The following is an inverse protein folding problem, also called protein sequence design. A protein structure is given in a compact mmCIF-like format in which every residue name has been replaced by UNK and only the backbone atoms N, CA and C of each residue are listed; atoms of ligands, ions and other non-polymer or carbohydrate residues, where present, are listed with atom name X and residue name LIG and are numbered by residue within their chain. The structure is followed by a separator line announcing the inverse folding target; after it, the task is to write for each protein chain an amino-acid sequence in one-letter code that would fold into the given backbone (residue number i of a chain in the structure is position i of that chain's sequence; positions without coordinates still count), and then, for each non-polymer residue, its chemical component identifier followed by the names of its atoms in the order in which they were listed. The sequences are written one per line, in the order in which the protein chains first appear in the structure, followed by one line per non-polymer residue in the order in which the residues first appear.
data_IF_524596679610
#
_entry.id   IF_524596679610
#
_cell.length_a   1.000
_cell.length_b   1.000
_cell.length_c   1.000
_cell.angle_alpha   90.00
_cell.angle_beta   90.00
_cell.angle_gamma   90.00
#
_symmetry.space_group_name_H-M   'P 1'
#
loop_
_entity.id
_entity.type
_entity.pdbx_description
1 polymer ?
#
# COMPACT_ATOMS: atom_id res chain seq x y z
N UNK A 1 4.54 -9.56 11.08
CA UNK A 1 5.12 -8.41 11.65
C UNK A 1 4.93 -7.21 10.93
N UNK A 2 4.08 -6.34 11.31
CA UNK A 2 3.71 -4.95 10.27
C UNK A 2 4.72 -3.87 11.06
N UNK A 3 5.35 -3.46 9.87
CA UNK A 3 5.89 -2.34 10.49
C UNK A 3 6.20 -0.75 9.57
N UNK A 4 5.28 0.25 10.55
CA UNK A 4 5.11 1.32 9.42
C UNK A 4 6.58 2.54 9.56
N UNK A 5 7.37 2.73 8.46
CA UNK A 5 8.17 3.89 9.09
C UNK A 5 7.87 5.03 8.16
N UNK A 6 8.02 6.29 8.82
CA UNK A 6 7.39 7.51 7.88
C UNK A 6 8.76 8.62 7.87
N UNK A 7 9.00 8.97 6.78
CA UNK A 7 10.47 9.55 6.15
C UNK A 7 10.57 11.22 6.80
N UNK A 8 11.55 11.08 7.12
CA UNK A 8 12.13 12.05 7.78
C UNK A 8 11.60 13.85 7.32
N UNK A 9 11.69 13.73 5.48
CA UNK A 9 10.95 14.38 4.95
C UNK A 9 9.71 15.29 5.17
N UNK A 10 9.15 14.36 5.50
CA UNK A 10 7.49 14.53 6.04
C UNK A 10 7.18 15.19 7.26
N UNK A 11 6.08 16.05 7.58
CA UNK A 11 5.80 16.88 8.56
C UNK A 11 5.74 15.60 10.02
N UNK A 12 6.53 15.70 11.14
CA UNK A 12 6.29 14.94 12.41
C UNK A 12 5.08 14.07 12.71
N UNK A 13 3.71 14.83 12.13
CA UNK A 13 2.43 14.59 12.69
C UNK A 13 1.65 14.24 11.15
N UNK A 14 2.50 14.18 10.43
CA UNK A 14 1.93 13.53 9.36
C UNK A 14 0.98 12.42 9.23
N UNK A 15 1.38 11.13 10.07
CA UNK A 15 0.95 10.11 10.46
C UNK A 15 0.41 9.84 11.95
N UNK A 16 -0.68 10.84 12.10
CA UNK A 16 -0.84 10.43 13.78
C UNK A 16 -1.23 8.78 14.02
N UNK A 17 -1.23 8.70 15.62
CA UNK A 17 -1.46 7.13 16.45
C UNK A 17 -2.72 6.39 15.78
N UNK A 18 -3.77 7.38 15.63
CA UNK A 18 -5.05 6.97 14.95
C UNK A 18 -4.93 6.27 13.61
N UNK A 19 -4.05 7.37 12.71
CA UNK A 19 -3.72 6.38 11.11
C UNK A 19 -3.11 5.93 10.98
N UNK A 20 -1.75 5.59 11.71
CA UNK A 20 -1.28 4.18 12.17
C UNK A 20 -1.60 3.15 12.39
N UNK A 21 -2.72 3.03 13.32
CA UNK A 21 -3.71 1.98 13.57
C UNK A 21 -4.76 1.72 12.79
N UNK A 22 -4.97 2.38 11.93
CA UNK A 22 -5.79 2.32 11.26
C UNK A 22 -5.12 1.34 9.66
N UNK A 23 -4.24 1.81 9.84
CA UNK A 23 -3.07 1.43 8.40
C UNK A 23 -2.76 -0.19 8.59
N UNK A 24 -2.55 -0.44 9.88
CA UNK A 24 -1.85 -1.59 10.32
C UNK A 24 -3.27 -2.49 10.62
N UNK A 25 -4.69 -2.01 10.41
CA UNK A 25 -5.67 -3.01 10.50
C UNK A 25 -6.24 -3.15 9.00
N UNK A 26 -5.82 -2.04 8.40
CA UNK A 26 -5.73 -2.28 6.71
C UNK A 26 -5.20 -3.19 6.26
N UNK A 27 -3.93 -3.50 6.44
CA UNK A 27 -2.63 -4.00 5.82
C UNK A 27 -2.79 -5.63 6.30
N UNK A 28 -3.42 -5.63 7.68
CA UNK A 28 -3.62 -7.27 8.11
C UNK A 28 -5.07 -7.59 7.56
N UNK A 29 -5.88 -7.25 7.12
CA UNK A 29 -6.90 -7.48 6.69
C UNK A 29 -6.76 -8.01 5.40
N UNK A 30 -6.07 -6.72 4.41
CA UNK A 30 -5.53 -7.23 2.95
C UNK A 30 -4.89 -8.51 3.23
N UNK A 31 -3.90 -8.68 3.67
CA UNK A 31 -3.08 -10.03 3.84
C UNK A 31 -4.18 -10.98 3.83
N UNK A 32 -4.83 -10.85 4.89
CA UNK A 32 -5.88 -12.47 5.16
C UNK A 32 -6.80 -12.58 3.82
N UNK A 33 -7.60 -11.43 3.30
CA UNK A 33 -8.31 -11.59 2.53
C UNK A 33 -8.03 -12.32 0.93
N UNK A 34 -6.48 -11.54 1.18
CA UNK A 34 -5.38 -12.14 -0.22
C UNK A 34 -4.86 -13.21 -0.38
N UNK A 35 -5.55 -14.29 1.19
CA UNK A 35 -4.98 -15.55 1.27
C UNK A 35 -3.47 -15.76 1.60
N UNK A 36 -2.98 -14.55 1.89
CA UNK A 36 -1.53 -14.54 2.67
C UNK A 36 -1.92 -14.93 4.08
N UNK A 37 -0.49 -14.93 5.10
CA UNK A 37 -0.44 -15.49 6.45
C UNK A 37 -0.94 -13.73 7.30
N UNK A 38 -1.89 -13.75 8.04
CA UNK A 38 -1.65 -12.74 9.18
C UNK A 38 -0.61 -12.73 9.63
N UNK A 39 0.48 -13.18 9.93
CA UNK A 39 1.56 -13.71 10.60
C UNK A 39 2.39 -13.04 9.59
N UNK A 40 2.34 -12.97 8.72
CA UNK A 40 2.88 -12.57 7.48
C UNK A 40 4.12 -11.15 7.98
N UNK A 41 5.36 -10.69 7.17
CA UNK A 41 6.10 -9.73 7.49
C UNK A 41 5.94 -8.74 6.41
N UNK A 42 5.37 -7.75 6.61
CA UNK A 42 5.33 -6.29 5.53
C UNK A 42 6.04 -5.50 6.49
N UNK A 43 6.37 -4.53 5.60
CA UNK A 43 7.12 -2.98 5.49
C UNK A 43 6.64 -2.16 4.87
N UNK A 44 5.52 -1.15 5.46
CA UNK A 44 4.77 0.44 5.38
C UNK A 44 5.90 1.44 5.00
N UNK A 45 5.98 2.00 4.21
CA UNK A 45 7.39 3.09 4.07
C UNK A 45 6.27 4.08 3.33
N UNK A 46 5.83 5.79 4.39
CA UNK A 46 5.33 6.76 3.85
C UNK A 46 6.39 7.68 3.97
N UNK A 47 6.50 7.90 1.96
CA UNK A 47 7.81 9.04 1.81
C UNK A 47 7.15 9.81 1.32
N UNK A 48 8.07 10.20 0.31
CA UNK A 48 7.90 12.46 -0.17
C UNK A 48 8.05 11.57 -2.06
N UNK A 49 7.53 12.08 -2.58
CA UNK A 49 7.21 11.78 -4.13
C UNK A 49 8.70 11.84 -4.87
N UNK A 50 9.92 12.83 -4.26
CA UNK A 50 10.73 12.90 -5.06
C UNK A 50 11.75 11.27 -4.88
N UNK A 51 11.47 10.29 -3.84
CA UNK A 51 12.39 9.60 -2.95
C UNK A 51 11.47 8.70 -3.54
N UNK A 52 9.81 8.44 -4.00
CA UNK A 52 9.43 7.28 -5.10
C UNK A 52 9.69 7.22 -6.42
N UNK A 53 9.81 8.45 -6.73
CA UNK A 53 10.48 8.74 -8.26
C UNK A 53 11.31 8.15 -8.37
N UNK A 54 12.90 8.07 -7.54
CA UNK A 54 14.06 7.84 -7.77
C UNK A 54 13.93 6.04 -7.82
N UNK A 55 13.18 5.66 -6.84
CA UNK A 55 13.25 4.35 -6.70
C UNK A 55 12.26 3.82 -7.69
N UNK A 56 11.52 4.44 -8.77
CA UNK A 56 10.66 4.24 -9.40
C UNK A 56 11.82 3.72 -10.59
N UNK A 57 12.77 5.06 -10.72
CA UNK A 57 13.96 5.16 -11.89
C UNK A 57 14.92 3.89 -11.66
N UNK A 58 15.32 3.64 -10.43
CA UNK A 58 16.12 2.56 -10.23
C UNK A 58 16.17 1.37 -10.36
N UNK A 59 14.95 0.87 -9.37
CA UNK A 59 14.45 -0.73 -9.74
C UNK A 59 13.34 -0.69 -11.12
N UNK A 60 12.66 -0.47 -10.89
CA UNK A 60 11.73 -0.29 -12.69
C UNK A 60 11.93 0.29 -13.69
N UNK A 61 12.86 1.25 -13.62
CA UNK A 61 13.43 1.49 -15.10
C UNK A 61 12.72 2.97 -15.44
N UNK A 62 11.59 3.32 -14.95
CA UNK A 62 10.94 4.24 -15.25
C UNK A 62 10.89 5.49 -13.82
N UNK A 63 11.60 7.17 -14.77
CA UNK A 63 11.91 8.03 -14.78
C UNK A 63 10.32 9.06 -14.15
N UNK A 64 9.41 8.83 -13.53
CA UNK A 64 7.97 9.53 -13.35
C UNK A 64 7.39 8.90 -11.98
N UNK A 65 6.77 9.96 -11.45
CA UNK A 65 6.16 9.71 -10.23
C UNK A 65 5.16 8.77 -10.24
N UNK A 66 5.18 8.28 -9.34
CA UNK A 66 4.17 7.23 -8.75
C UNK A 66 3.72 7.58 -7.27
N UNK A 67 2.36 6.68 -7.07
CA UNK A 67 1.44 7.16 -5.42
C UNK A 67 2.13 6.41 -4.94
N UNK A 68 2.50 4.57 -5.44
CA UNK A 68 2.33 3.60 -4.69
C UNK A 68 3.90 2.72 -5.25
N UNK A 69 4.49 2.10 -4.95
CA UNK A 69 5.32 1.13 -5.23
C UNK A 69 5.26 -0.27 -4.55
N UNK A 70 5.11 -1.67 -5.12
CA UNK A 70 5.11 -2.63 -4.53
C UNK A 70 6.67 -3.77 -4.85
N UNK A 71 7.23 -4.11 -3.69
CA UNK A 71 8.61 -4.63 -3.68
C UNK A 71 8.27 -6.22 -3.24
N UNK A 72 8.28 -7.04 -3.64
CA UNK A 72 8.36 -8.56 -3.42
C UNK A 72 9.06 -8.81 -2.49
N UNK A 73 9.63 -9.69 -1.27
CA UNK A 73 10.67 -10.17 -0.91
C UNK A 73 10.92 -11.52 -1.84
N UNK A 74 12.02 -11.53 -1.93
CA UNK A 74 12.44 -12.86 -2.71
C UNK A 74 12.90 -14.49 -1.77
N UNK A 75 11.23 -14.25 -1.79
CA UNK A 75 11.27 -15.80 -0.39
C UNK A 75 11.63 -16.01 0.42
N UNK A 76 12.53 -15.00 1.35
CA UNK A 76 13.11 -15.65 2.97
C UNK A 76 12.10 -15.08 3.51
N UNK A 77 12.24 -16.02 4.60
CA UNK A 77 11.32 -15.89 5.87
C UNK A 77 12.19 -15.10 6.77
N UNK A 78 11.45 -14.20 7.52
CA UNK A 78 11.84 -13.22 8.36
C UNK A 78 12.40 -13.53 9.29
N UNK A 79 13.69 -13.40 9.79
CA UNK A 79 14.66 -14.03 10.70
C UNK A 79 14.54 -13.77 11.89
N UNK A 80 13.69 -13.03 12.37
CA UNK A 80 13.35 -12.36 13.90
C UNK A 80 11.97 -13.28 14.10
N UNK A 81 11.05 -13.61 13.28
CA UNK A 81 9.74 -14.28 13.70
C UNK A 81 9.40 -15.72 13.12
N UNK A 82 10.40 -16.17 12.02
CA UNK A 82 10.48 -17.18 11.20
C UNK A 82 9.08 -17.03 10.24
N UNK A 83 8.70 -15.74 10.51
CA UNK A 83 7.00 -15.98 9.23
C UNK A 83 8.18 -15.69 7.94
N UNK A 84 6.85 -15.84 6.80
CA UNK A 84 7.29 -15.54 5.55
C UNK A 84 7.33 -13.89 5.79
N UNK A 85 8.52 -13.03 4.94
CA UNK A 85 8.49 -12.04 4.38
C UNK A 85 7.59 -11.33 3.52
N UNK A 86 6.27 -10.94 3.23
CA UNK A 86 6.08 -10.58 2.18
C UNK A 86 6.43 -9.77 1.09
N UNK A 87 7.14 -8.75 1.58
CA UNK A 87 7.29 -7.37 0.68
C UNK A 87 7.27 -5.99 1.16
N UNK A 88 7.85 -4.95 0.48
CA UNK A 88 7.26 -3.73 1.15
C UNK A 88 6.48 -3.05 0.15
N UNK A 89 5.66 -2.19 0.18
CA UNK A 89 5.01 -0.90 -0.11
C UNK A 89 5.06 0.19 0.53
N UNK A 90 5.47 1.48 -0.75
CA UNK A 90 6.18 2.25 -0.38
C UNK A 90 5.05 3.33 -0.61
N UNK A 91 4.77 4.44 -0.09
CA UNK A 91 3.57 5.21 -0.80
C UNK A 91 3.79 6.62 -0.59
N UNK A 92 3.62 7.34 -1.75
CA UNK A 92 4.21 9.08 -1.75
C UNK A 92 2.96 9.80 -1.14
N UNK A 93 3.36 10.34 0.10
CA UNK A 93 2.66 10.96 0.92
C UNK A 93 1.75 12.29 0.43
N UNK A 94 2.79 13.03 -0.35
CA UNK A 94 1.87 14.16 -1.02
C UNK A 94 0.97 13.85 -2.27
N UNK A 95 1.52 12.71 -2.95
CA UNK A 95 0.78 12.68 -4.09
C UNK A 95 -0.81 11.68 -3.30
N UNK A 96 -0.94 10.87 -2.83
CA UNK A 96 -1.98 10.52 -1.76
C UNK A 96 -2.82 11.74 -1.03
N UNK A 97 -2.14 12.94 -0.48
CA UNK A 97 -2.60 14.07 -0.29
C UNK A 97 -3.45 14.90 -1.58
N UNK A 98 -3.16 14.79 -2.90
CA UNK A 98 -3.16 15.70 -3.77
C UNK A 98 -4.29 14.80 -4.49
N UNK A 99 -4.14 13.05 -4.49
CA UNK A 99 -5.64 12.30 -4.80
C UNK A 99 -6.35 12.27 -3.67
N UNK A 100 -5.91 12.56 -2.75
CA UNK A 100 -7.55 12.45 -1.85
C UNK A 100 -8.42 14.04 -1.86
N UNK A 101 -7.80 15.01 -2.05
CA UNK A 101 -7.80 16.45 -2.46
C UNK A 101 -9.10 16.28 -4.12
N UNK A 102 -8.43 15.94 -5.15
CA UNK A 102 -8.85 15.48 -6.49
C UNK A 102 -10.40 14.55 -6.16
N UNK A 103 -10.16 13.85 -5.65
CA UNK A 103 -11.16 12.74 -5.28
C UNK A 103 -12.94 12.98 -4.05
N UNK A 104 -11.90 13.99 -3.52
CA UNK A 104 -13.60 14.11 -2.75
C UNK A 104 -13.50 13.64 -1.35
N UNK A 105 -12.37 12.65 -1.04
CA UNK A 105 -12.01 11.68 0.28
C UNK A 105 -11.20 12.20 0.79
N UNK A 106 -11.15 11.18 2.17
CA UNK A 106 -10.02 12.33 3.14
C UNK A 106 -8.45 11.20 2.96
N UNK A 107 -7.74 11.58 2.75
CA UNK A 107 -6.24 11.62 3.19
C UNK A 107 -6.13 9.69 3.64
N UNK A 108 -6.73 9.58 4.53
CA UNK A 108 -6.76 8.07 5.26
C UNK A 108 -7.43 7.16 4.37
N UNK A 109 -8.60 7.58 3.59
CA UNK A 109 -9.38 6.67 2.77
C UNK A 109 -8.25 6.34 1.54
N UNK A 110 -7.42 7.40 0.97
CA UNK A 110 -6.32 7.34 0.03
C UNK A 110 -5.42 6.42 0.36
N UNK A 111 -4.70 6.81 1.62
CA UNK A 111 -3.74 6.20 2.31
C UNK A 111 -4.09 4.44 2.77
N UNK A 112 -5.13 4.31 2.90
CA UNK A 112 -5.72 2.60 2.65
C UNK A 112 -6.15 2.07 1.85
N UNK A 113 -6.14 2.70 0.84
CA UNK A 113 -6.84 2.57 -0.84
C UNK A 113 -5.26 2.10 -1.07
N UNK A 114 -4.62 2.99 -1.31
CA UNK A 114 -2.76 2.72 -1.77
C UNK A 114 -2.29 1.47 -1.19
N UNK A 115 -2.62 1.23 0.17
CA UNK A 115 -1.64 0.31 1.02
C UNK A 115 -2.11 -0.69 0.44
N UNK A 116 -3.50 -1.20 0.82
CA UNK A 116 -4.75 -2.38 0.19
C UNK A 116 -4.06 -2.93 -1.23
N UNK A 117 -4.42 -1.87 -2.09
CA UNK A 117 -3.42 -2.20 -3.53
C UNK A 117 -2.05 -2.76 -3.60
N UNK A 118 -1.25 -2.22 -3.14
CA UNK A 118 0.02 -2.19 -3.26
C UNK A 118 0.27 -3.79 -2.06
N UNK A 119 -0.81 -3.93 -1.37
CA UNK A 119 -0.42 -5.41 -0.47
C UNK A 119 -1.30 -6.16 -1.85
N UNK A 120 -2.11 -5.86 -1.92
CA UNK A 120 -2.51 -6.83 -3.08
C UNK A 120 -1.56 -7.35 -4.60
N UNK A 121 -0.93 -6.40 -4.88
CA UNK A 121 -0.32 -6.69 -5.62
C UNK A 121 1.33 -7.63 -5.14
N UNK A 122 1.84 -7.33 -3.82
CA UNK A 122 2.53 -8.62 -3.40
C UNK A 122 2.24 -9.72 -3.32
N UNK A 123 0.49 -9.86 -2.95
CA UNK A 123 0.63 -11.15 -2.49
C UNK A 123 -0.09 -11.92 -4.05
N UNK A 124 0.13 -11.32 -5.60
CA UNK A 124 0.42 -11.92 -6.48
C UNK A 124 -0.71 -11.55 -7.44
N UNK A 125 -2.06 -10.77 -7.06
CA UNK A 125 -2.82 -10.31 -7.96
C UNK A 125 -1.99 -9.08 -8.95
N UNK A 126 -2.40 -8.98 -9.98
CA UNK A 126 -2.68 -7.82 -11.48
C UNK A 126 -3.87 -7.93 -11.79
N UNK A 127 -3.37 -6.46 -12.67
CA UNK A 127 -4.73 -5.77 -13.11
C UNK A 127 -4.04 -5.30 -14.83
N UNK A 128 -3.21 -6.61 -14.82
CA UNK A 128 -2.61 -6.21 -16.88
C UNK A 128 -3.46 -7.05 -17.73
N UNK A 129 -4.49 -7.71 -17.17
CA UNK A 129 -5.70 -8.17 -18.00
C UNK A 129 -6.72 -7.68 -17.50
N UNK A 130 -8.04 -8.08 -17.80
CA UNK A 130 -9.56 -7.85 -17.56
C UNK A 130 -9.77 -8.62 -16.63
N UNK A 131 -9.52 -10.01 -17.01
CA UNK A 131 -9.97 -11.14 -15.39
C UNK A 131 -9.11 -10.44 -14.57
N UNK A 132 -7.81 -10.22 -14.12
CA UNK A 132 -7.24 -9.86 -13.21
C UNK A 132 -7.85 -8.80 -12.89
N UNK A 133 -7.79 -7.57 -13.32
CA UNK A 133 -8.71 -6.60 -12.87
C UNK A 133 -10.09 -6.70 -12.04
N UNK A 134 -10.79 -7.14 -13.09
CA UNK A 134 -11.63 -7.63 -12.31
C UNK A 134 -11.60 -7.86 -10.70
N UNK A 135 -11.44 -9.24 -10.45
CA UNK A 135 -10.91 -9.89 -9.73
C UNK A 135 -10.10 -9.11 -8.46
N UNK A 136 -9.07 -8.26 -8.84
CA UNK A 136 -8.33 -7.19 -7.51
C UNK A 136 -9.32 -6.07 -7.22
N UNK A 137 -9.91 -5.55 -8.26
CA UNK A 137 -10.57 -4.53 -7.67
C UNK A 137 -12.28 -4.98 -6.92
N UNK A 138 -12.32 -6.22 -7.27
CA UNK A 138 -13.41 -6.68 -6.44
C UNK A 138 -12.84 -7.08 -4.98
N UNK A 139 -11.89 -7.20 -4.80
CA UNK A 139 -11.28 -7.85 -3.27
C UNK A 139 -11.05 -6.41 -2.87
N UNK A 140 -10.54 -5.31 -3.51
CA UNK A 140 -10.03 -4.17 -2.43
C UNK A 140 -11.03 -3.45 -2.41
N UNK A 141 -12.16 -3.30 -3.10
CA UNK A 141 -13.59 -2.73 -3.17
C UNK A 141 -14.23 -3.39 -1.35
N UNK A 142 -14.00 -5.09 -1.36
CA UNK A 142 -14.29 -5.80 -0.44
C UNK A 142 -14.04 -5.15 0.72
N UNK A 143 -12.41 -5.39 0.86
CA UNK A 143 -11.62 -4.29 1.87
C UNK A 143 -11.94 -3.43 2.58
N UNK A 144 -11.85 -2.27 1.77
CA UNK A 144 -12.07 -1.01 2.15
C UNK A 144 -13.47 -0.77 2.63
N UNK A 145 -14.93 -1.60 1.76
CA UNK A 145 -16.27 -1.41 2.66
C UNK A 145 -15.99 -2.00 4.09
N UNK A 146 -15.53 -3.05 4.16
CA UNK A 146 -15.64 -3.77 5.53
C UNK A 146 -14.37 -2.75 6.65
N UNK A 147 -13.40 -1.68 5.83
CA UNK A 147 -13.48 -0.75 7.00
C UNK A 147 -14.11 0.41 7.21
N UNK A 148 -15.13 0.61 6.83
CA UNK A 148 -16.51 1.50 7.00
C UNK A 148 -15.70 2.65 5.61
N UNK A 149 -15.30 2.23 4.42
CA UNK A 149 -14.84 3.78 3.48
C UNK A 149 -15.56 3.24 2.62
N UNK A 150 -16.39 4.75 1.56
CA UNK A 150 -17.09 4.46 0.76
C UNK A 150 -16.51 3.83 -1.21
N UNK A 151 -17.24 3.68 -1.37
CA UNK A 151 -16.50 2.91 -2.91
C UNK A 151 -15.70 3.73 -3.19
N UNK A 152 -14.20 3.54 -3.29
CA UNK A 152 -12.63 4.63 -3.81
C UNK A 152 -12.09 3.85 -4.91
N UNK A 153 -11.84 4.40 -5.99
CA UNK A 153 -11.09 3.84 -7.23
C UNK A 153 -9.37 4.17 -7.05
N UNK A 154 -8.51 3.36 -7.23
CA UNK A 154 -6.80 3.62 -7.70
C UNK A 154 -6.74 4.29 -8.85
N UNK A 155 -5.45 5.71 -8.61
CA UNK A 155 -5.61 6.07 -10.28
C UNK A 155 -4.70 5.21 -10.90
N UNK A 156 -5.16 5.12 -12.43
CA UNK A 156 -4.44 3.89 -13.23
C UNK A 156 -3.66 4.97 -14.28
N UNK A 157 -2.80 4.92 -13.71
CA UNK A 157 -0.96 5.62 -14.34
C UNK A 157 -0.80 4.60 -15.51
#
# INVERSE_FOLDING_TARGET
MITIQVARSLPVAAIPASLRLRLEKAARLALERAGASAEAGLSIVITDDSQLQALNQRFLGNDAPTDVLSFPAEGADDPDTGQPYLGDVLISYPRAQAQADAAGHSLEAELCLLLVHGILHLAGHDHADEPGKTAMWSLQDQILEYLGFPPLKIVEE
#
